data_IF_972300395913
#
_entry.id   IF_972300395913
#
_cell.length_a   1.000
_cell.length_b   1.000
_cell.length_c   1.000
_cell.angle_alpha   90.00
_cell.angle_beta   90.00
_cell.angle_gamma   90.00
#
_symmetry.space_group_name_H-M   'P 1'
#
loop_
_entity.id
_entity.type
_entity.pdbx_description
1 polymer ?
#
# COMPACT_ATOMS: atom_id res chain seq x y z
N UNK A 1 21.65 10.35 11.46
CA UNK A 1 20.22 10.02 11.07
C UNK A 1 19.43 8.99 11.88
N UNK A 2 18.84 9.13 12.62
CA UNK A 2 18.39 7.91 13.31
C UNK A 2 17.62 6.99 12.81
N UNK A 3 17.48 5.31 12.72
CA UNK A 3 16.39 4.95 11.60
C UNK A 3 14.90 4.87 12.39
N UNK A 4 13.84 4.86 11.69
CA UNK A 4 12.79 4.33 12.43
C UNK A 4 12.63 2.90 12.44
N UNK A 5 11.99 2.48 13.70
CA UNK A 5 11.69 1.17 14.41
C UNK A 5 10.37 0.82 14.10
N UNK A 6 9.74 0.78 13.60
CA UNK A 6 8.13 0.36 13.15
C UNK A 6 7.92 -0.76 14.21
N UNK A 7 6.76 -1.03 14.78
CA UNK A 7 5.80 -1.81 15.08
C UNK A 7 5.28 -2.81 14.34
N UNK A 8 4.69 -2.02 12.99
CA UNK A 8 4.04 -2.99 11.79
C UNK A 8 5.15 -2.23 10.90
N UNK A 9 4.41 -2.95 9.51
CA UNK A 9 4.37 -2.36 7.92
C UNK A 9 3.13 -2.47 7.41
N UNK A 10 2.26 -1.47 6.83
CA UNK A 10 1.31 -1.79 6.29
C UNK A 10 1.26 -1.75 5.21
N UNK A 11 1.14 -2.58 4.10
CA UNK A 11 0.76 -2.31 2.77
C UNK A 11 -0.54 -2.03 1.85
N UNK A 12 -0.62 -0.90 1.65
CA UNK A 12 -2.38 -0.77 0.97
C UNK A 12 -2.68 -0.85 -0.31
N UNK A 13 -2.91 -1.78 -0.72
CA UNK A 13 -2.82 -2.21 -1.97
C UNK A 13 -4.00 -2.55 -3.01
N UNK A 14 -4.43 -2.22 -4.28
CA UNK A 14 -5.59 -2.36 -4.85
C UNK A 14 -5.44 -2.92 -6.45
N UNK A 15 -6.05 -3.14 -6.60
CA UNK A 15 -5.90 -3.78 -8.68
C UNK A 15 -5.36 -2.39 -9.09
N UNK A 16 -4.19 -2.94 -10.40
CA UNK A 16 -3.67 -1.90 -10.73
C UNK A 16 -4.60 -0.77 -11.93
N UNK A 17 -5.61 -1.80 -12.31
CA UNK A 17 -6.20 -1.00 -13.07
C UNK A 17 -7.06 0.26 -12.36
N UNK A 18 -7.50 0.01 -11.29
CA UNK A 18 -8.50 0.42 -10.27
C UNK A 18 -7.59 1.49 -9.39
N UNK A 19 -6.06 1.63 -9.60
CA UNK A 19 -5.14 2.36 -8.67
C UNK A 19 -4.81 3.23 -10.60
N UNK A 20 -4.82 3.21 -11.64
CA UNK A 20 -4.54 3.80 -12.78
C UNK A 20 -5.73 4.86 -13.13
N UNK A 21 -6.99 4.17 -13.10
CA UNK A 21 -8.74 4.88 -12.99
C UNK A 21 -8.24 5.95 -12.12
N UNK A 22 -7.69 5.85 -10.85
CA UNK A 22 -7.95 7.17 -9.71
C UNK A 22 -7.24 7.66 -9.91
N UNK A 23 -5.76 7.54 -10.59
CA UNK A 23 -4.97 8.68 -11.08
C UNK A 23 -5.14 9.26 -12.31
N UNK A 24 -6.02 8.73 -13.21
CA UNK A 24 -6.50 9.63 -14.37
C UNK A 24 -7.70 10.36 -14.00
N UNK A 25 -8.10 10.08 -12.98
CA UNK A 25 -9.80 11.04 -12.59
C UNK A 25 -9.38 11.94 -11.13
N UNK A 26 -8.01 12.19 -10.75
CA UNK A 26 -7.81 13.16 -10.20
C UNK A 26 -6.58 14.09 -10.49
N UNK A 27 -8.36 15.77 -10.71
CA UNK A 27 -7.18 16.53 -11.07
C UNK A 27 -6.43 17.03 -10.18
N UNK A 28 -6.54 17.13 -8.35
CA UNK A 28 -5.83 17.62 -7.97
C UNK A 28 -4.67 17.51 -7.77
N UNK A 29 -3.90 16.21 -8.70
CA UNK A 29 -2.73 15.76 -8.40
C UNK A 29 -1.89 15.48 -9.81
N UNK A 30 -1.02 16.36 -10.19
CA UNK A 30 0.31 15.81 -11.18
C UNK A 30 0.40 14.25 -11.21
N UNK A 31 0.51 13.58 -12.02
CA UNK A 31 0.87 12.44 -11.93
C UNK A 31 1.10 11.93 -13.46
N UNK A 32 2.49 11.17 -13.37
CA UNK A 32 2.66 10.47 -14.70
C UNK A 32 1.87 9.59 -15.21
N UNK A 33 1.11 9.79 -16.48
CA UNK A 33 0.94 8.53 -16.91
C UNK A 33 1.23 7.07 -16.71
N UNK A 34 1.28 6.23 -15.68
CA UNK A 34 1.92 5.16 -15.57
C UNK A 34 1.27 4.26 -16.13
N UNK A 35 1.61 3.24 -16.98
CA UNK A 35 0.90 1.79 -17.65
C UNK A 35 0.32 0.93 -16.20
N UNK A 36 -0.87 0.53 -16.66
CA UNK A 36 -1.42 -0.52 -15.59
C UNK A 36 -0.50 -1.45 -15.67
N UNK A 37 0.56 -1.73 -16.27
CA UNK A 37 1.78 -2.83 -16.31
C UNK A 37 2.61 -2.49 -15.30
N UNK A 38 2.95 -0.98 -15.44
CA UNK A 38 4.24 -0.29 -14.73
C UNK A 38 3.51 -0.31 -12.98
N UNK A 39 2.33 -0.27 -12.98
CA UNK A 39 1.70 -0.54 -11.23
C UNK A 39 1.80 -1.70 -11.47
N UNK A 40 1.63 -2.93 -11.54
CA UNK A 40 1.40 -3.69 -11.56
C UNK A 40 2.49 -3.96 -11.02
N UNK A 41 4.04 -4.14 -11.81
CA UNK A 41 5.11 -4.68 -11.31
C UNK A 41 5.64 -3.22 -10.24
N UNK A 42 5.65 -2.02 -9.93
CA UNK A 42 5.86 -1.76 -8.99
C UNK A 42 5.23 -2.61 -7.66
N UNK A 43 3.92 -2.71 -7.60
CA UNK A 43 3.00 -2.99 -6.38
C UNK A 43 3.47 -4.99 -6.33
N UNK A 44 4.23 -5.63 -7.32
CA UNK A 44 4.99 -7.07 -7.08
C UNK A 44 6.10 -6.60 -6.06
N UNK A 45 6.78 -5.82 -6.30
CA UNK A 45 7.80 -5.62 -5.58
C UNK A 45 7.53 -4.77 -4.06
N UNK A 46 6.87 -4.89 -3.94
CA UNK A 46 6.31 -3.81 -2.76
C UNK A 46 6.53 -5.06 -1.67
N UNK A 47 5.58 -5.93 -1.41
CA UNK A 47 5.49 -7.04 -0.61
C UNK A 47 7.42 -7.59 -0.03
N UNK A 48 7.94 -7.47 -1.09
CA UNK A 48 9.23 -7.91 -1.09
C UNK A 48 10.59 -7.07 -0.37
N UNK A 49 9.92 -5.79 -0.62
CA UNK A 49 10.64 -4.67 0.37
C UNK A 49 9.78 -4.45 1.46
N UNK A 50 8.59 -4.50 2.12
CA UNK A 50 7.85 -4.91 2.97
C UNK A 50 8.55 -6.01 4.05
N UNK A 51 8.64 -6.98 3.47
CA UNK A 51 9.32 -8.31 3.85
C UNK A 51 10.43 -8.15 4.60
N UNK A 52 11.46 -7.94 3.66
CA UNK A 52 12.63 -7.10 4.10
C UNK A 52 13.04 -6.03 5.07
N UNK A 53 11.91 -5.44 5.58
CA UNK A 53 11.92 -4.49 6.69
C UNK A 53 11.59 -5.04 7.52
N UNK A 54 10.35 -6.13 7.56
CA UNK A 54 9.81 -6.98 8.32
C UNK A 54 11.19 -7.12 9.04
N UNK A 55 11.83 -8.29 8.42
CA UNK A 55 13.31 -9.32 8.82
C UNK A 55 14.07 -8.19 9.48
N UNK A 56 14.35 -7.35 9.28
CA UNK A 56 15.58 -6.59 9.46
C UNK A 56 15.34 -5.30 11.01
N UNK A 57 13.72 -5.12 11.23
CA UNK A 57 13.34 -4.66 12.25
C UNK A 57 12.75 -5.54 13.32
N UNK A 58 12.26 -6.65 13.46
CA UNK A 58 11.41 -7.64 13.40
C UNK A 58 9.74 -6.90 13.70
N UNK A 59 9.51 -5.94 12.64
CA UNK A 59 8.01 -4.92 12.80
C UNK A 59 7.34 -6.54 12.25
N UNK A 60 6.06 -6.88 12.51
CA UNK A 60 4.70 -7.58 11.75
C UNK A 60 4.57 -6.86 10.53
N UNK A 61 4.12 -7.53 9.38
CA UNK A 61 3.78 -7.14 7.84
C UNK A 61 2.26 -7.29 7.81
N UNK A 62 1.26 -6.67 7.07
CA UNK A 62 0.14 -6.39 6.83
C UNK A 62 -0.42 -6.76 5.54
N UNK A 63 -0.88 -6.91 4.72
CA UNK A 63 -1.54 -6.43 3.34
C UNK A 63 -2.67 -6.11 3.60
N UNK A 64 -3.12 -4.99 3.37
CA UNK A 64 -4.91 -4.25 2.96
C UNK A 64 -4.96 -3.77 1.68
N UNK A 65 -6.43 -4.61 1.61
CA UNK A 65 -6.77 -4.21 0.63
C UNK A 65 -7.99 -3.37 -0.22
N UNK A 66 -7.52 -1.79 -0.70
CA UNK A 66 -8.72 -0.95 -1.06
C UNK A 66 -9.31 -1.04 -1.97
N UNK A 67 -10.65 -1.90 -1.64
CA UNK A 67 -11.28 -2.19 -3.10
C UNK A 67 -12.06 -0.71 -3.41
N UNK A 68 -11.86 -0.39 -4.82
CA UNK A 68 -13.08 0.93 -4.79
C UNK A 68 -14.66 0.75 -4.04
N UNK A 69 -15.02 1.96 -3.43
CA UNK A 69 -16.04 1.92 -2.75
C UNK A 69 -16.23 1.10 -1.54
N UNK A 70 -14.98 0.71 -0.73
CA UNK A 70 -14.71 0.04 0.27
C UNK A 70 -13.80 0.88 1.19
N UNK A 71 -13.61 1.59 1.08
CA UNK A 71 -12.68 2.75 2.23
C UNK A 71 -13.31 1.88 3.52
N UNK A 72 -14.37 2.53 4.07
CA UNK A 72 -14.36 2.51 5.37
C UNK A 72 -14.26 0.63 5.99
N UNK A 73 -13.78 -0.17 4.83
CA UNK A 73 -13.60 -1.52 5.29
C UNK A 73 -12.40 -1.50 5.08
N UNK A 74 -11.45 -1.14 4.63
CA UNK A 74 -10.18 -0.96 4.66
C UNK A 74 -9.29 -0.35 6.23
N UNK A 75 -10.14 0.79 5.72
CA UNK A 75 -10.03 1.45 6.66
C UNK A 75 -9.92 0.81 8.47
N UNK A 76 -10.91 0.07 8.44
CA UNK A 76 -11.39 -0.27 9.82
C UNK A 76 -9.95 -1.58 9.96
N UNK A 77 -9.94 -2.39 9.06
CA UNK A 77 -9.27 -3.29 8.76
C UNK A 77 -7.93 -2.81 9.43
N UNK A 78 -7.33 -1.43 8.64
CA UNK A 78 -6.23 -0.63 9.38
C UNK A 78 -6.19 -0.78 10.97
N UNK A 79 -7.43 0.13 11.09
CA UNK A 79 -7.20 0.42 12.89
C UNK A 79 -7.27 -1.00 13.71
N UNK A 80 -7.98 -1.85 13.21
CA UNK A 80 -8.06 -3.18 14.06
C UNK A 80 -6.36 -3.73 14.50
N UNK A 81 -5.53 -3.70 12.79
CA UNK A 81 -4.60 -4.06 12.41
C UNK A 81 -3.28 -3.00 14.03
N UNK A 82 -3.58 -1.61 14.05
CA UNK A 82 -2.86 -0.71 14.59
C UNK A 82 -2.97 -1.62 16.19
N UNK A 83 -4.58 -1.83 16.93
CA UNK A 83 -5.03 -2.37 18.16
C UNK A 83 -4.30 -3.41 18.90
N UNK A 84 -3.85 -4.33 17.74
CA UNK A 84 -3.13 -5.26 17.81
C UNK A 84 -1.91 -4.71 18.73
#
# INVERSE_FOLDING_TARGET
>A
VKAIQPKTVVLVEADSEKIAGRRTSDEARIRDAQAVTDIQIHQEMCPAAAVSVGTLTGSTVRRIMNREGKVEEAARELADTLME
#
